data_IF_699462266110
#
_entry.id   IF_699462266110
#
_cell.length_a   1.000
_cell.length_b   1.000
_cell.length_c   1.000
_cell.angle_alpha   90.00
_cell.angle_beta   90.00
_cell.angle_gamma   90.00
#
_symmetry.space_group_name_H-M   'P 1'
#
loop_
_entity.id
_entity.type
_entity.pdbx_description
1 polymer ?
#
# COMPACT_ATOMS: atom_id res chain seq x y z
N UNK A 1 16.85 21.13 28.84
CA UNK A 1 15.52 20.26 28.73
C UNK A 1 15.75 19.71 27.23
N UNK A 2 15.86 19.52 26.43
CA UNK A 2 15.36 18.66 24.70
C UNK A 2 14.36 17.93 24.86
N UNK A 3 13.35 18.69 24.27
CA UNK A 3 12.35 18.46 23.78
C UNK A 3 12.11 17.13 22.74
N UNK A 4 11.75 16.05 23.60
CA UNK A 4 11.66 15.04 22.27
C UNK A 4 10.38 15.21 21.70
N UNK A 5 10.65 15.46 20.29
CA UNK A 5 9.45 15.87 19.55
C UNK A 5 9.37 14.17 18.98
N UNK A 6 8.37 13.48 18.94
CA UNK A 6 8.20 12.39 18.90
C UNK A 6 8.79 12.47 17.14
N UNK A 7 9.53 11.25 16.70
CA UNK A 7 9.71 11.57 15.25
C UNK A 7 8.97 10.93 14.72
N UNK A 8 7.67 11.25 13.52
CA UNK A 8 6.51 10.61 13.33
C UNK A 8 7.39 9.86 12.12
N UNK A 9 7.10 8.60 12.30
CA UNK A 9 7.53 8.15 10.37
C UNK A 9 6.57 7.73 9.76
N UNK A 10 6.59 7.77 7.91
CA UNK A 10 5.27 7.55 7.67
C UNK A 10 5.49 5.61 6.80
N UNK A 11 4.32 5.00 6.92
CA UNK A 11 4.15 4.02 6.37
C UNK A 11 3.76 3.69 4.68
N UNK A 12 3.99 3.29 3.55
CA UNK A 12 3.49 3.15 2.67
C UNK A 12 2.31 2.42 2.88
N UNK A 13 1.01 2.96 2.74
CA UNK A 13 -0.08 2.17 2.95
C UNK A 13 -0.99 1.40 1.47
N UNK A 14 -0.52 1.50 0.88
CA UNK A 14 -1.20 1.23 -1.02
C UNK A 14 -0.44 1.03 -1.71
N UNK A 15 -0.58 0.63 -3.00
CA UNK A 15 0.22 0.82 -4.46
C UNK A 15 0.81 2.40 -4.82
N UNK A 16 1.91 2.45 -5.44
CA UNK A 16 2.22 3.72 -6.11
C UNK A 16 1.62 3.56 -7.58
N UNK A 17 0.61 4.42 -8.19
CA UNK A 17 -0.02 4.45 -9.23
C UNK A 17 0.15 6.06 -10.13
N UNK A 18 0.31 5.45 -10.99
CA UNK A 18 0.91 6.40 -12.09
C UNK A 18 -0.75 6.91 -13.26
N UNK A 19 -1.55 7.64 -12.81
CA UNK A 19 -2.64 7.63 -13.47
C UNK A 19 -2.40 9.00 -14.66
N UNK A 20 -2.98 8.38 -15.25
CA UNK A 20 -3.18 10.05 -16.70
C UNK A 20 -4.23 9.81 -17.11
N UNK A 21 -4.68 11.14 -16.79
CA UNK A 21 -5.87 12.36 -17.24
C UNK A 21 -5.99 13.42 -17.25
N UNK A 22 -6.78 14.42 -18.41
CA UNK A 22 -6.54 15.75 -18.51
C UNK A 22 -7.16 16.52 -17.55
N UNK A 23 -6.60 17.29 -17.50
CA UNK A 23 -6.77 18.46 -16.07
C UNK A 23 -8.14 18.59 -16.06
N UNK A 24 -9.28 18.11 -14.82
CA UNK A 24 -10.72 18.52 -14.47
C UNK A 24 -11.36 17.10 -15.02
N UNK A 25 -10.37 16.25 -15.53
CA UNK A 25 -11.29 15.58 -16.68
C UNK A 25 -12.38 14.20 -15.59
N UNK A 26 -11.05 13.73 -14.12
CA UNK A 26 -11.64 12.89 -13.14
C UNK A 26 -11.99 14.08 -11.98
N UNK A 27 -13.53 14.15 -11.35
CA UNK A 27 -14.07 14.49 -10.48
C UNK A 27 -13.40 13.97 -8.81
N UNK A 28 -12.79 12.32 -8.81
CA UNK A 28 -12.52 11.71 -7.84
C UNK A 28 -11.14 10.71 -8.24
N UNK A 29 -10.63 10.01 -8.10
CA UNK A 29 -9.86 9.15 -7.74
C UNK A 29 -10.06 8.20 -6.07
N UNK A 30 -10.17 6.71 -6.64
CA UNK A 30 -10.46 6.08 -5.08
C UNK A 30 -9.25 5.30 -5.00
N UNK A 31 -7.92 5.64 -4.36
CA UNK A 31 -6.92 5.16 -4.13
C UNK A 31 -6.82 3.91 -2.67
N UNK A 32 -6.62 2.52 -3.23
CA UNK A 32 -6.68 1.60 -2.47
C UNK A 32 -5.74 1.41 -1.50
N UNK A 33 -5.78 1.52 -0.42
CA UNK A 33 -5.18 0.62 0.98
C UNK A 33 -5.50 -0.75 0.96
N UNK A 34 -4.45 -0.96 1.87
CA UNK A 34 -4.23 -2.39 3.01
C UNK A 34 -4.61 -1.93 4.25
N UNK A 35 -4.36 -1.08 5.08
CA UNK A 35 -4.93 -0.86 6.41
C UNK A 35 -6.20 -1.23 6.60
N UNK A 36 -6.53 -1.68 8.00
CA UNK A 36 -7.83 -2.37 8.16
C UNK A 36 -8.42 -1.34 9.29
N UNK A 37 -9.38 -0.82 9.03
CA UNK A 37 -10.27 0.15 9.83
C UNK A 37 -11.18 -0.61 10.71
N UNK A 38 -11.22 -2.06 10.92
CA UNK A 38 -12.08 -2.68 11.23
C UNK A 38 -12.66 -2.26 12.59
N UNK A 39 -13.70 -1.40 12.90
CA UNK A 39 -14.07 -0.75 13.65
C UNK A 39 -13.22 -0.17 14.86
N UNK A 40 -11.97 0.20 14.48
CA UNK A 40 -11.92 0.62 15.43
C UNK A 40 -11.36 2.15 15.15
N UNK A 41 -11.47 3.46 15.99
CA UNK A 41 -11.90 4.47 15.44
C UNK A 41 -10.14 5.46 15.24
N UNK A 42 -9.75 4.85 13.84
CA UNK A 42 -8.37 5.57 13.30
C UNK A 42 -8.82 6.47 13.09
N UNK A 43 -8.13 7.67 13.35
CA UNK A 43 -8.09 9.11 13.11
C UNK A 43 -7.75 9.20 11.50
N UNK A 44 -9.04 9.77 10.43
CA UNK A 44 -8.44 10.25 9.01
C UNK A 44 -7.01 11.68 8.92
N UNK A 45 -6.97 11.95 9.76
CA UNK A 45 -5.99 12.75 10.06
C UNK A 45 -4.57 11.89 10.14
N UNK A 46 -4.37 10.35 10.04
CA UNK A 46 -3.20 9.32 9.94
C UNK A 46 -2.74 9.44 8.26
N UNK A 47 -3.97 9.75 7.30
CA UNK A 47 -3.96 9.33 6.24
C UNK A 47 -3.30 10.65 4.89
N UNK A 48 -2.84 10.23 3.95
CA UNK A 48 -2.11 10.99 3.44
C UNK A 48 -2.29 10.39 2.53
N UNK A 49 -1.85 11.49 1.25
CA UNK A 49 -1.67 11.32 -0.23
C UNK A 49 -0.27 11.68 -0.46
N UNK A 50 0.25 10.54 -1.47
CA UNK A 50 2.04 11.10 -1.56
C UNK A 50 1.73 11.57 -2.75
N UNK A 51 2.12 12.45 -3.48
CA UNK A 51 2.29 12.82 -4.65
C UNK A 51 3.75 13.41 -4.97
N UNK A 52 4.43 12.08 -6.10
CA UNK A 52 6.09 12.03 -6.28
C UNK A 52 6.13 13.34 -7.37
N UNK A 53 7.11 13.85 -7.20
CA UNK A 53 7.22 15.04 -8.07
C UNK A 53 8.72 15.02 -8.60
N UNK A 54 9.41 15.89 -9.29
CA UNK A 54 10.83 16.05 -9.62
C UNK A 54 11.23 16.38 -7.90
N UNK A 55 10.89 17.69 -7.66
CA UNK A 55 10.54 18.20 -6.72
C UNK A 55 11.10 17.79 -5.48
N UNK A 56 10.55 16.24 -5.24
CA UNK A 56 10.17 16.08 -4.01
C UNK A 56 8.65 15.12 -3.63
N UNK A 57 8.40 14.56 -2.55
CA UNK A 57 6.95 14.32 -2.31
C UNK A 57 6.47 15.18 -1.54
N UNK A 58 5.24 15.22 -2.08
CA UNK A 58 4.23 16.56 -1.94
C UNK A 58 3.26 15.69 -1.06
N UNK A 59 2.64 16.12 0.38
CA UNK A 59 1.24 15.28 1.09
C UNK A 59 -0.08 16.58 0.49
N UNK A 60 -0.66 15.54 -0.01
CA UNK A 60 -1.95 16.28 0.01
C UNK A 60 -3.37 15.12 1.10
N UNK A 61 -4.22 15.65 1.90
CA UNK A 61 -5.17 15.23 2.44
C UNK A 61 -5.88 14.81 1.79
N UNK A 62 -6.59 13.21 2.09
CA UNK A 62 -7.69 12.54 1.52
C UNK A 62 -9.11 12.99 1.86
N UNK A 63 -10.06 13.50 0.67
CA UNK A 63 -11.31 13.74 1.30
C UNK A 63 -11.45 13.40 2.34
N UNK A 64 -11.94 11.66 1.96
CA UNK A 64 -12.58 10.38 2.60
C UNK A 64 -11.54 9.46 2.80
N UNK A 65 -11.63 8.39 3.86
CA UNK A 65 -10.92 7.41 4.04
C UNK A 65 -11.72 6.24 4.41
N UNK A 66 -11.84 5.35 3.47
CA UNK A 66 -12.78 3.94 3.97
C UNK A 66 -12.26 2.92 4.14
N UNK A 67 -12.66 1.39 4.87
CA UNK A 67 -11.84 0.28 4.79
C UNK A 67 -11.01 -0.08 3.97
N UNK A 68 -10.90 0.28 2.78
CA UNK A 68 -10.08 -0.30 1.52
C UNK A 68 -9.44 0.71 0.55
N UNK A 69 -10.12 2.33 0.74
CA UNK A 69 -9.56 3.01 -0.11
C UNK A 69 -9.76 4.68 0.56
N UNK A 70 -8.55 5.50 0.33
CA UNK A 70 -8.74 6.79 0.22
C UNK A 70 -9.60 7.43 -1.07
N UNK A 71 -10.47 8.24 -0.22
CA UNK A 71 -10.67 9.24 -1.84
C UNK A 71 -9.61 10.86 -2.28
N UNK A 72 -9.56 11.09 -3.12
CA UNK A 72 -9.02 12.28 -3.37
C UNK A 72 -9.70 13.01 -4.57
N UNK A 73 -10.87 14.09 -3.84
CA UNK A 73 -11.46 15.29 -5.21
C UNK A 73 -10.78 15.83 -5.97
N UNK A 74 -10.70 16.27 -7.12
CA UNK A 74 -10.13 17.28 -7.95
C UNK A 74 -8.93 16.97 -8.29
N UNK A 75 -8.19 15.67 -8.56
CA UNK A 75 -7.29 15.19 -7.81
C UNK A 75 -6.04 16.11 -9.11
N UNK A 76 -4.92 16.28 -9.28
CA UNK A 76 -3.68 16.45 -9.37
C UNK A 76 -3.20 15.20 -9.40
N UNK A 77 -2.83 15.13 -11.16
CA UNK A 77 -1.76 13.73 -11.23
C UNK A 77 -0.63 13.76 -11.63
N UNK A 78 -0.01 13.17 -10.49
CA UNK A 78 1.18 12.46 -10.41
C UNK A 78 1.26 10.77 -10.29
N UNK A 79 2.47 10.43 -10.19
CA UNK A 79 2.74 9.45 -9.25
C UNK A 79 2.11 9.37 -7.79
N UNK A 80 0.88 8.67 -7.53
CA UNK A 80 0.30 8.67 -6.11
C UNK A 80 0.10 7.61 -5.15
N UNK A 81 0.70 7.85 -4.27
CA UNK A 81 0.46 6.42 -3.25
C UNK A 81 -0.03 7.25 -1.81
N UNK A 82 -1.17 5.91 -1.55
CA UNK A 82 -1.05 6.74 0.18
C UNK A 82 -0.85 6.21 1.15
N UNK A 83 -0.02 6.83 2.06
CA UNK A 83 0.50 7.03 3.20
C UNK A 83 0.22 7.06 4.34
N UNK A 84 0.48 5.99 6.03
CA UNK A 84 -0.32 6.30 7.22
C UNK A 84 0.93 7.05 8.28
N UNK A 85 0.74 7.42 8.72
CA UNK A 85 1.37 8.11 10.00
C UNK A 85 1.62 7.06 10.59
N UNK A 86 2.70 6.64 11.40
CA UNK A 86 3.22 5.95 12.27
C UNK A 86 3.81 7.02 13.94
N UNK A 87 2.39 6.75 14.54
CA UNK A 87 2.70 7.13 15.99
C UNK A 87 3.41 5.94 16.77
N UNK A 88 4.65 6.31 17.33
CA UNK A 88 5.23 4.96 17.82
C UNK A 88 4.79 4.93 19.15
N UNK A 89 3.68 5.24 20.06
CA UNK A 89 2.96 5.23 20.93
C UNK A 89 1.74 4.45 20.89
N UNK A 90 0.95 4.48 19.81
CA UNK A 90 -0.14 3.84 19.29
C UNK A 90 -0.10 1.85 19.11
N UNK A 91 -1.08 2.01 19.65
CA UNK A 91 -0.77 0.42 19.21
C UNK A 91 -1.03 -0.56 17.79
N UNK A 92 -0.46 -2.31 17.14
CA UNK A 92 -0.02 -2.52 16.37
C UNK A 92 -1.14 -1.91 15.08
N UNK A 93 -0.87 -1.43 13.98
CA UNK A 93 -1.82 -1.21 12.87
C UNK A 93 -2.23 -2.32 11.80
N UNK A 94 -3.22 -2.72 12.55
CA UNK A 94 -3.99 -3.47 11.93
C UNK A 94 -3.97 -3.59 9.81
N UNK A 95 -3.21 -4.52 9.51
CA UNK A 95 -3.81 -4.69 7.78
C UNK A 95 -4.06 -5.72 7.42
N UNK A 96 -4.68 -5.87 6.14
CA UNK A 96 -4.92 -6.63 5.23
C UNK A 96 -3.83 -7.15 4.63
N UNK A 97 -3.95 -8.88 4.84
CA UNK A 97 -2.62 -9.47 4.30
C UNK A 97 -3.11 -10.30 2.78
N UNK A 98 -2.74 -10.29 2.24
CA UNK A 98 -2.54 -11.91 1.23
C UNK A 98 -1.61 -13.21 1.93
N UNK A 99 -2.08 -14.61 1.70
CA UNK A 99 -1.08 -15.44 2.25
C UNK A 99 -0.58 -15.94 1.32
N UNK A 100 0.49 -16.04 0.78
CA UNK A 100 1.25 -17.36 -0.61
C UNK A 100 2.02 -18.17 0.36
N UNK A 101 1.62 -19.20 -0.11
CA UNK A 101 2.00 -20.92 0.61
C UNK A 101 2.92 -21.28 -0.83
N UNK A 102 3.76 -21.38 -0.80
CA UNK A 102 4.47 -22.54 -1.98
C UNK A 102 4.98 -23.86 -1.09
N UNK A 103 5.28 -24.70 -1.96
CA UNK A 103 5.72 -25.96 -1.50
C UNK A 103 6.81 -26.50 -2.28
N UNK A 104 7.91 -26.95 -1.42
CA UNK A 104 9.08 -27.27 -2.76
C UNK A 104 9.43 -28.80 -1.93
N UNK A 105 8.65 -29.84 -2.73
CA UNK A 105 8.92 -31.30 -3.07
C UNK A 105 10.29 -31.87 -3.22
N UNK A 106 10.76 -32.45 -2.02
CA UNK A 106 11.97 -33.25 -2.41
C UNK A 106 11.42 -35.06 -2.03
N UNK A 107 12.74 -36.19 -2.48
CA UNK A 107 12.49 -37.53 -2.40
C UNK A 107 11.85 -37.94 -1.07
N UNK A 108 12.78 -37.01 0.00
CA UNK A 108 12.47 -37.25 1.68
C UNK A 108 11.38 -36.52 2.17
N UNK A 109 11.20 -35.59 1.96
CA UNK A 109 10.78 -33.69 2.80
C UNK A 109 10.18 -33.06 1.86
N UNK A 110 8.76 -32.53 2.26
CA UNK A 110 8.18 -31.95 1.83
C UNK A 110 8.15 -30.14 2.87
N UNK A 111 8.84 -29.31 2.11
CA UNK A 111 8.93 -27.74 2.94
C UNK A 111 7.67 -27.08 2.53
N UNK A 112 7.35 -26.29 3.45
CA UNK A 112 6.54 -24.96 3.12
C UNK A 112 6.84 -23.49 3.23
N UNK A 113 7.32 -22.81 2.26
CA UNK A 113 7.20 -21.78 2.55
C UNK A 113 6.15 -20.57 2.11
N UNK A 114 5.78 -20.13 3.88
CA UNK A 114 4.68 -19.00 4.02
C UNK A 114 5.09 -17.93 3.70
N UNK A 115 4.34 -17.02 2.91
CA UNK A 115 4.59 -15.19 2.53
C UNK A 115 3.42 -14.93 3.06
N UNK A 116 3.57 -13.72 3.58
CA UNK A 116 2.60 -12.72 4.23
C UNK A 116 3.35 -11.34 3.81
N UNK A 117 1.80 -11.12 2.50
CA UNK A 117 2.19 -9.65 1.29
C UNK A 117 1.02 -8.97 1.92
N UNK A 118 0.94 -7.99 2.07
CA UNK A 118 0.00 -6.89 2.04
C UNK A 118 -0.92 -6.77 0.74
N UNK A 119 -2.36 -6.73 1.23
CA UNK A 119 -3.24 -6.57 0.18
C UNK A 119 -3.03 -5.74 -1.21
N UNK A 120 -1.79 -5.47 -1.14
CA UNK A 120 -1.49 -4.61 -2.49
C UNK A 120 -1.37 -5.00 -4.17
N UNK A 121 -2.22 -4.75 -4.80
CA UNK A 121 -2.46 -5.62 -6.39
C UNK A 121 -1.67 -5.65 -6.56
N UNK A 122 -0.25 -4.76 -6.89
CA UNK A 122 0.95 -4.37 -7.65
C UNK A 122 1.66 -5.05 -7.20
N UNK A 123 1.86 -5.40 -6.12
CA UNK A 123 3.01 -7.03 -5.59
C UNK A 123 2.93 -8.09 -6.89
N UNK A 124 1.66 -8.44 -7.18
CA UNK A 124 1.47 -9.65 -7.61
C UNK A 124 1.61 -9.65 -9.20
N UNK A 125 1.98 -8.70 -9.72
CA UNK A 125 2.41 -8.33 -10.98
C UNK A 125 4.28 -8.66 -10.78
N UNK A 126 4.49 -8.78 -9.82
CA UNK A 126 6.61 -8.87 -9.83
C UNK A 126 6.69 -10.83 -9.58
N UNK A 127 5.22 -11.81 -9.55
CA UNK A 127 5.77 -12.86 -9.05
C UNK A 127 6.52 -13.64 -10.02
N UNK A 128 7.48 -13.71 -10.54
CA UNK A 128 8.00 -14.68 -12.05
C UNK A 128 7.44 -15.49 -12.56
N UNK A 129 7.05 -15.64 -13.56
CA UNK A 129 6.71 -16.90 -14.39
C UNK A 129 7.50 -17.66 -14.28
N UNK A 130 7.33 -18.99 -13.13
CA UNK A 130 8.39 -20.11 -13.13
C UNK A 130 7.64 -21.09 -14.32
N UNK A 131 8.11 -20.47 -15.59
CA UNK A 131 8.19 -21.59 -16.92
C UNK A 131 9.53 -21.89 -17.04
N UNK A 132 9.18 -23.49 -16.05
CA UNK A 132 10.27 -24.16 -16.18
C UNK A 132 9.79 -25.65 -17.30
N UNK A 133 10.31 -25.67 -17.98
CA UNK A 133 10.62 -26.77 -19.09
C UNK A 133 8.99 -27.64 -19.47
N UNK A 134 9.00 -27.69 -20.62
CA UNK A 134 8.58 -29.03 -21.87
C UNK A 134 8.94 -28.28 -23.04
N UNK A 135 10.01 -28.41 -23.69
CA UNK A 135 10.64 -28.54 -25.05
C UNK A 135 11.23 -30.34 -24.75
N UNK A 136 10.68 -31.21 -25.11
CA UNK A 136 11.54 -32.98 -25.69
C UNK A 136 10.32 -32.75 -27.04
N UNK A 137 10.88 -32.40 -28.52
CA UNK A 137 10.50 -32.87 -29.64
C UNK A 137 11.43 -33.87 -29.71
#
# INVERSE_FOLDING_TARGET
MSRIVPQHSWMVAGPLLDIKAEPGAVAAVYLPHFVDLQGKNMDMSWFQVAHMKQEGIVLEKPARVEPHYAVLENPSFSPIGVLLRIIHAVLPIPITSNVLLYHHLRHEEVTFHLYLIPNDCSIRKVAPNQKGQARVG
#
